data_IF_840491032848
#
_entry.id   IF_840491032848
#
_cell.length_a   1.000
_cell.length_b   1.000
_cell.length_c   1.000
_cell.angle_alpha   90.00
_cell.angle_beta   90.00
_cell.angle_gamma   90.00
#
_symmetry.space_group_name_H-M   'P 1'
#
loop_
_entity.id
_entity.type
_entity.pdbx_description
1 polymer ?
#
# COMPACT_ATOMS: atom_id res chain seq x y z
N UNK A 1 18.54 -2.18 -8.63
CA UNK A 1 17.39 -1.73 -7.38
C UNK A 1 16.48 -1.48 -7.85
N UNK A 2 14.91 -1.68 -7.61
CA UNK A 2 14.04 -1.16 -7.81
C UNK A 2 13.31 -0.16 -7.03
N UNK A 3 13.57 0.89 -7.60
CA UNK A 3 13.84 2.41 -6.92
C UNK A 3 12.75 3.50 -7.84
N UNK A 4 11.92 3.99 -7.22
CA UNK A 4 11.42 5.12 -7.74
C UNK A 4 11.41 6.28 -6.49
N UNK A 5 11.31 7.66 -7.64
CA UNK A 5 10.83 8.36 -6.70
C UNK A 5 10.17 9.65 -7.70
N UNK A 6 8.75 9.85 -6.87
CA UNK A 6 7.71 10.70 -7.29
C UNK A 6 7.35 11.55 -6.69
N UNK A 7 7.40 12.97 -7.36
CA UNK A 7 6.65 14.23 -6.63
C UNK A 7 5.67 14.84 -7.67
N UNK A 8 4.81 15.11 -6.55
CA UNK A 8 3.10 15.36 -7.05
C UNK A 8 2.88 16.35 -6.31
N UNK A 9 2.53 17.84 -7.14
CA UNK A 9 1.82 19.30 -6.70
C UNK A 9 0.87 19.43 -7.53
N UNK A 10 -0.55 19.77 -6.35
CA UNK A 10 -1.93 20.22 -6.78
C UNK A 10 -1.78 21.31 -5.91
N UNK A 11 -3.18 22.38 -6.15
CA UNK A 11 -3.87 22.93 -5.19
C UNK A 11 -3.73 22.69 -3.65
N UNK A 12 -4.08 21.42 -3.02
CA UNK A 12 -4.44 20.92 -1.91
C UNK A 12 -3.06 20.04 -0.88
N UNK A 13 -2.49 19.20 -2.37
CA UNK A 13 -0.90 18.89 -1.55
C UNK A 13 0.18 18.97 -2.30
N UNK A 14 1.80 18.70 -1.72
CA UNK A 14 2.40 18.96 -2.20
C UNK A 14 3.37 17.29 -1.21
N UNK A 15 3.44 16.53 -2.44
CA UNK A 15 3.99 15.43 -2.30
C UNK A 15 5.61 15.19 -2.82
N UNK A 16 6.36 14.51 -1.55
CA UNK A 16 7.18 13.83 -2.36
C UNK A 16 7.89 12.68 -2.00
N UNK A 17 7.68 11.29 -2.66
CA UNK A 17 7.43 10.08 -2.30
C UNK A 17 9.07 9.40 -3.25
N UNK A 18 9.67 8.72 -2.10
CA UNK A 18 11.09 7.49 -2.58
C UNK A 18 10.75 6.52 -2.17
N UNK A 19 10.75 5.15 -2.81
CA UNK A 19 10.15 4.17 -2.63
C UNK A 19 11.54 2.71 -3.60
N UNK A 20 11.98 2.13 -2.34
CA UNK A 20 12.93 0.94 -2.95
C UNK A 20 12.22 -0.47 -2.32
N UNK A 21 11.68 -1.01 -3.55
CA UNK A 21 11.16 -2.31 -3.61
C UNK A 21 12.01 -3.74 -3.15
N UNK A 22 13.34 -3.64 -3.36
CA UNK A 22 14.60 -4.23 -2.47
C UNK A 22 15.14 -4.07 -1.19
N UNK A 23 14.41 -3.54 -0.34
CA UNK A 23 14.68 -2.72 0.60
C UNK A 23 15.19 -3.09 2.00
N UNK A 24 15.03 -2.87 3.12
CA UNK A 24 15.06 -3.26 4.15
C UNK A 24 13.96 -3.33 5.44
N UNK A 25 13.09 -2.06 4.69
CA UNK A 25 11.88 -2.07 5.75
C UNK A 25 12.41 -0.37 6.45
N UNK A 26 13.35 0.47 6.20
CA UNK A 26 13.47 1.57 6.55
C UNK A 26 12.99 2.64 6.15
N UNK A 27 12.49 3.69 6.63
CA UNK A 27 10.98 4.78 6.81
C UNK A 27 11.18 5.95 7.65
N UNK A 28 11.01 7.01 6.54
CA UNK A 28 10.84 8.34 6.96
C UNK A 28 9.51 8.68 6.63
N UNK A 29 8.61 9.26 7.65
CA UNK A 29 7.71 9.59 6.84
C UNK A 29 7.09 10.45 7.70
N UNK A 30 6.46 11.87 6.66
CA UNK A 30 6.02 12.75 7.52
C UNK A 30 4.63 13.34 6.46
N UNK A 31 3.46 13.12 6.87
CA UNK A 31 2.36 12.74 5.66
C UNK A 31 1.59 13.91 6.47
N UNK A 32 1.75 14.49 7.80
CA UNK A 32 0.86 15.45 8.46
C UNK A 32 -0.05 14.65 9.29
N UNK A 33 -0.18 13.54 9.01
CA UNK A 33 -1.50 12.50 9.55
C UNK A 33 -0.75 11.75 10.38
N UNK A 34 -0.80 11.69 11.83
CA UNK A 34 0.02 10.84 12.35
C UNK A 34 -0.30 9.34 12.31
N UNK A 35 -1.66 9.12 12.18
CA UNK A 35 -1.88 7.67 12.29
C UNK A 35 -1.62 7.36 10.75
N UNK A 36 -1.73 7.63 9.59
CA UNK A 36 -1.12 7.80 8.63
C UNK A 36 0.41 7.01 8.48
N UNK A 37 1.00 7.94 9.10
CA UNK A 37 2.36 7.75 9.03
C UNK A 37 2.68 6.80 9.87
N UNK A 38 2.07 6.05 11.35
CA UNK A 38 1.94 5.00 11.70
C UNK A 38 2.02 3.33 10.58
N UNK A 39 0.94 4.07 10.22
CA UNK A 39 0.32 2.68 9.05
C UNK A 39 1.29 2.66 7.87
N UNK A 40 1.46 3.55 7.32
CA UNK A 40 2.76 3.36 6.23
C UNK A 40 4.34 3.23 6.80
N UNK A 41 4.40 3.17 8.41
CA UNK A 41 5.78 2.82 9.07
C UNK A 41 5.36 1.13 8.90
N UNK A 42 4.29 0.70 9.31
CA UNK A 42 4.54 -0.78 9.70
C UNK A 42 4.24 -1.34 8.25
N UNK A 43 3.47 -0.64 6.92
CA UNK A 43 3.91 -1.41 5.57
C UNK A 43 5.23 -1.08 5.23
N UNK A 44 5.64 -0.29 5.39
CA UNK A 44 7.04 -0.33 4.82
C UNK A 44 7.80 -1.88 5.59
N UNK A 45 7.61 -1.47 6.75
CA UNK A 45 8.55 -2.61 8.11
C UNK A 45 7.98 -3.84 7.32
N UNK A 46 7.05 -4.12 7.61
CA UNK A 46 6.41 -5.45 7.05
C UNK A 46 6.72 -6.07 5.37
N UNK A 47 6.77 -5.03 4.26
CA UNK A 47 7.27 -5.06 3.25
C UNK A 47 8.37 -5.00 2.86
N UNK A 48 9.16 -4.79 4.01
CA UNK A 48 10.78 -4.71 3.39
C UNK A 48 11.08 -3.85 2.19
N UNK A 49 10.18 -2.59 2.73
CA UNK A 49 9.89 -1.62 1.38
C UNK A 49 11.09 -0.47 2.68
N UNK A 50 11.78 0.13 1.60
CA UNK A 50 12.34 1.34 2.28
C UNK A 50 11.37 2.26 1.75
N UNK A 51 11.03 3.42 2.76
CA UNK A 51 9.68 4.65 1.87
C UNK A 51 9.87 6.00 2.52
N UNK A 52 10.57 7.28 2.21
CA UNK A 52 10.98 8.07 2.48
C UNK A 52 9.35 8.73 1.69
N UNK A 53 8.69 9.98 2.57
CA UNK A 53 7.89 10.44 2.24
C UNK A 53 7.74 11.95 3.45
N UNK A 54 7.01 12.72 2.23
CA UNK A 54 6.89 14.31 2.80
C UNK A 54 6.03 14.30 1.85
N UNK A 55 4.08 14.77 2.87
CA UNK A 55 3.63 15.62 2.42
C UNK A 55 3.07 16.88 3.16
N UNK A 56 3.15 17.96 2.50
CA UNK A 56 1.83 19.25 3.05
C UNK A 56 0.60 19.13 2.80
N UNK A 57 -0.02 18.85 2.68
CA UNK A 57 -1.96 18.89 2.67
C UNK A 57 -2.74 20.08 3.17
N UNK A 58 -3.61 20.19 2.64
CA UNK A 58 -4.34 21.19 3.22
C UNK A 58 -5.57 20.67 4.47
N UNK A 59 -4.98 19.91 5.07
CA UNK A 59 -5.13 18.82 6.41
C UNK A 59 -5.87 19.90 7.46
N UNK A 60 -6.31 21.64 7.09
CA UNK A 60 -7.38 22.37 7.91
C UNK A 60 -8.86 22.01 7.24
N UNK A 61 -8.55 21.53 6.22
CA UNK A 61 -10.09 20.78 5.67
C UNK A 61 -10.48 19.66 5.94
N UNK A 62 -9.88 18.45 6.39
CA UNK A 62 -9.98 17.52 6.76
C UNK A 62 -8.37 16.51 6.13
N UNK A 63 -8.13 15.12 6.45
CA UNK A 63 -7.35 14.42 6.15
C UNK A 63 -7.50 13.89 4.52
N UNK A 64 -8.54 13.69 3.81
CA UNK A 64 -8.99 13.29 2.61
C UNK A 64 -7.89 13.40 1.51
N UNK A 65 -7.57 14.56 1.07
CA UNK A 65 -6.93 14.95 0.04
C UNK A 65 -5.58 14.30 0.32
N UNK A 66 -4.97 14.27 1.42
CA UNK A 66 -3.81 14.14 1.92
C UNK A 66 -3.90 12.37 1.74
N UNK A 67 -4.38 11.98 2.49
CA UNK A 67 -4.74 10.39 2.14
C UNK A 67 -4.99 9.77 0.69
N UNK A 68 -5.73 10.48 0.13
CA UNK A 68 -5.88 9.82 -1.53
C UNK A 68 -4.68 10.16 -2.24
N UNK A 69 -4.09 11.28 -2.16
CA UNK A 69 -3.15 11.94 -2.66
C UNK A 69 -1.82 10.55 -2.39
N UNK A 70 -1.33 10.79 -1.46
CA UNK A 70 -0.24 9.74 -1.07
C UNK A 70 -0.59 8.39 -1.49
N UNK A 71 -2.30 7.73 -1.44
CA UNK A 71 -2.39 6.95 -2.30
C UNK A 71 -1.84 6.93 -3.53
N UNK A 72 -2.16 7.53 -4.63
CA UNK A 72 -1.56 7.62 -5.57
C UNK A 72 -0.42 7.63 -6.11
N UNK A 73 0.34 8.63 -5.53
CA UNK A 73 1.94 8.32 -5.83
C UNK A 73 2.50 7.40 -4.98
N UNK A 74 2.17 6.60 -3.99
CA UNK A 74 2.38 5.58 -3.87
C UNK A 74 2.34 4.72 -4.57
N UNK A 75 1.24 4.54 -4.89
CA UNK A 75 1.13 3.71 -6.17
C UNK A 75 1.51 3.83 -7.57
N UNK A 76 1.80 5.02 -8.45
CA UNK A 76 2.93 5.57 -9.38
C UNK A 76 3.73 5.19 -8.65
N UNK A 77 4.67 5.19 -7.82
CA UNK A 77 6.13 4.86 -7.37
C UNK A 77 6.22 3.38 -7.21
N UNK A 78 5.19 2.53 -6.91
CA UNK A 78 5.33 1.10 -7.48
C UNK A 78 5.43 0.43 -8.69
N UNK A 79 4.59 1.00 -8.94
CA UNK A 79 4.31 1.04 -10.88
C UNK A 79 5.20 1.00 -11.75
N UNK A 80 6.04 2.49 -11.30
CA UNK A 80 7.58 2.81 -12.04
C UNK A 80 8.76 1.71 -11.61
N UNK A 81 8.46 1.64 -9.93
CA UNK A 81 9.52 0.70 -9.46
C UNK A 81 9.86 -0.92 -9.89
N UNK A 82 8.58 -1.26 -10.16
CA UNK A 82 8.37 -2.89 -10.65
C UNK A 82 8.49 -2.45 -12.28
N UNK A 83 8.58 -1.40 -13.16
CA UNK A 83 9.43 -1.80 -14.42
C UNK A 83 8.67 -2.67 -15.21
N UNK A 84 9.14 -3.56 -15.91
CA UNK A 84 8.32 -4.18 -16.84
C UNK A 84 7.70 -5.85 -16.24
N UNK A 85 8.13 -5.78 -15.05
CA UNK A 85 7.81 -6.99 -14.20
C UNK A 85 8.27 -7.90 -14.41
N UNK A 86 9.20 -8.47 -15.31
CA UNK A 86 10.24 -9.85 -15.24
C UNK A 86 10.15 -10.19 -14.72
N UNK A 87 10.65 -11.53 -13.96
CA UNK A 87 10.96 -12.33 -13.00
C UNK A 87 10.14 -12.47 -11.46
N UNK A 88 8.93 -11.26 -11.91
CA UNK A 88 8.49 -11.07 -10.20
C UNK A 88 7.72 -11.94 -10.18
N UNK A 89 7.45 -13.01 -9.19
CA UNK A 89 6.60 -13.61 -8.50
C UNK A 89 4.70 -13.78 -8.85
N UNK A 90 4.42 -12.04 -9.06
CA UNK A 90 3.49 -11.40 -9.28
C UNK A 90 2.48 -11.72 -8.17
N UNK A 91 2.17 -12.63 -7.85
CA UNK A 91 1.05 -12.93 -6.88
C UNK A 91 1.66 -13.05 -5.25
N UNK A 92 0.76 -12.94 -4.68
CA UNK A 92 1.30 -12.75 -3.10
C UNK A 92 0.01 -12.61 -1.82
N UNK A 93 0.17 -13.26 -0.59
CA UNK A 93 -0.95 -13.24 -0.23
C UNK A 93 -0.48 -13.73 1.64
N UNK A 94 -1.47 -13.25 2.40
CA UNK A 94 -1.24 -13.26 3.88
C UNK A 94 -2.80 -13.01 4.77
N UNK A 95 -2.70 -14.36 5.55
CA UNK A 95 -3.41 -14.13 6.85
C UNK A 95 -3.04 -13.73 7.94
N UNK A 96 -3.41 -12.72 8.36
CA UNK A 96 -2.05 -11.75 9.39
C UNK A 96 -3.04 -11.47 10.73
N UNK A 97 -2.67 -12.14 11.80
CA UNK A 97 -3.29 -11.88 12.76
C UNK A 97 -2.48 -10.58 13.61
N UNK A 98 -3.71 -9.64 14.47
CA UNK A 98 -3.47 -8.79 15.40
C UNK A 98 -4.19 -9.02 16.34
N UNK A 99 -3.80 -9.36 17.69
CA UNK A 99 -4.39 -9.69 18.95
C UNK A 99 -5.91 -10.28 18.30
N UNK A 100 -7.05 -9.65 18.75
CA UNK A 100 -8.12 -10.80 18.10
C UNK A 100 -8.52 -10.28 16.58
N UNK A 101 -7.73 -9.27 15.82
CA UNK A 101 -8.03 -9.01 14.85
C UNK A 101 -7.53 -10.07 13.65
N UNK A 102 -8.56 -10.85 12.44
CA UNK A 102 -7.48 -10.91 11.59
C UNK A 102 -7.76 -11.24 10.31
N UNK A 103 -6.89 -10.57 9.42
CA UNK A 103 -6.89 -9.76 7.86
C UNK A 103 -6.62 -10.82 7.37
N UNK A 104 -7.01 -10.70 5.65
CA UNK A 104 -6.53 -11.04 4.94
C UNK A 104 -6.02 -10.58 3.79
N UNK A 105 -5.50 -10.91 3.26
CA UNK A 105 -4.78 -9.91 2.21
C UNK A 105 -4.36 -10.11 0.93
N UNK A 106 -4.61 -10.28 -0.40
CA UNK A 106 -4.70 -10.85 -2.02
C UNK A 106 -3.90 -10.31 -2.74
N UNK A 107 -3.10 -9.99 -3.33
CA UNK A 107 -2.63 -9.15 -4.09
C UNK A 107 -1.88 -9.96 -5.82
N UNK A 108 -2.90 -9.36 -6.95
CA UNK A 108 -1.97 -10.05 -8.22
C UNK A 108 -1.64 -8.43 -8.97
N UNK A 109 -0.39 -8.42 -9.49
CA UNK A 109 0.26 -7.48 -10.09
C UNK A 109 -0.49 -7.56 -11.21
N UNK A 110 -1.30 -7.60 -11.82
CA UNK A 110 -1.62 -8.42 -12.98
C UNK A 110 -1.95 -6.58 -13.70
N UNK A 111 -2.14 -5.60 -13.77
CA UNK A 111 -1.14 -4.31 -14.47
C UNK A 111 -3.39 -3.69 -14.20
N UNK A 112 -4.19 -4.39 -13.81
CA UNK A 112 -5.77 -3.61 -14.33
C UNK A 112 -5.90 -3.84 -12.51
N UNK A 113 -6.49 -2.47 -12.13
CA UNK A 113 -6.45 -1.92 -11.44
C UNK A 113 -8.30 -2.75 -10.48
N UNK A 114 -8.16 -3.16 -9.51
CA UNK A 114 -9.32 -3.52 -8.79
C UNK A 114 -9.20 -3.68 -7.10
N UNK A 115 -10.16 -2.97 -6.45
CA UNK A 115 -9.85 -3.42 -4.88
C UNK A 115 -11.37 -4.09 -4.31
N UNK A 116 -11.19 -5.12 -3.90
CA UNK A 116 -12.25 -6.02 -2.63
C UNK A 116 -11.95 -5.32 -1.14
N UNK A 117 -12.79 -4.28 -0.79
CA UNK A 117 -12.42 -3.58 0.65
C UNK A 117 -13.51 -4.42 1.37
N UNK A 118 -13.70 -5.28 2.07
CA UNK A 118 -14.55 -6.12 2.85
C UNK A 118 -13.88 -5.64 4.42
N UNK A 119 -13.49 -4.74 5.00
CA UNK A 119 -12.67 -4.69 6.20
C UNK A 119 -14.14 -4.35 7.62
N UNK A 120 -15.07 -3.98 6.63
CA UNK A 120 -16.32 -3.44 8.25
C UNK A 120 -15.55 -3.08 9.39
N UNK A 121 -14.59 -1.63 9.19
CA UNK A 121 -14.19 -0.87 10.45
C UNK A 121 -15.18 -0.30 11.75
N UNK A 122 -15.60 -0.72 12.75
CA UNK A 122 -16.85 -0.81 13.57
C UNK A 122 -16.97 0.68 13.73
N UNK A 123 -15.87 1.73 14.36
CA UNK A 123 -15.76 3.06 14.51
C UNK A 123 -15.50 3.51 13.31
N UNK A 124 -16.27 5.38 13.41
CA UNK A 124 -16.11 6.49 12.55
C UNK A 124 -14.61 6.75 12.61
N UNK A 125 -14.23 6.77 13.46
CA UNK A 125 -11.96 8.14 14.27
C UNK A 125 -11.63 6.05 14.69
N UNK A 126 -10.37 6.65 14.37
CA UNK A 126 -9.34 6.05 15.45
C UNK A 126 -8.62 7.69 15.50
N UNK A 127 -8.65 7.95 16.50
CA UNK A 127 -7.98 9.30 16.84
C UNK A 127 -8.87 10.08 16.48
N UNK A 128 -7.62 11.16 15.78
CA UNK A 128 -8.58 11.94 14.79
C UNK A 128 -8.71 11.84 13.33
N UNK A 129 -8.25 10.63 12.71
CA UNK A 129 -8.30 9.85 11.46
C UNK A 129 -9.53 9.18 11.34
N UNK A 130 -10.18 9.94 10.00
CA UNK A 130 -11.57 9.32 9.30
C UNK A 130 -11.46 7.63 9.18
N UNK A 131 -11.62 6.54 9.68
CA UNK A 131 -11.71 5.34 8.71
C UNK A 131 -12.08 5.09 7.74
N UNK A 132 -13.14 5.74 6.93
CA UNK A 132 -13.61 5.44 6.21
C UNK A 132 -12.15 5.77 4.71
N UNK A 133 -11.18 6.73 5.52
CA UNK A 133 -10.47 7.26 4.76
C UNK A 133 -9.17 5.91 4.50
N UNK A 134 -9.29 4.63 4.75
CA UNK A 134 -9.04 3.86 4.77
C UNK A 134 -9.27 2.81 3.21
N UNK A 135 -10.36 3.08 2.81
CA UNK A 135 -10.97 2.87 1.87
C UNK A 135 -10.32 3.73 0.72
N UNK A 136 -10.19 4.93 0.47
CA UNK A 136 -9.60 5.75 -0.31
C UNK A 136 -8.19 5.53 -0.59
N UNK A 137 -7.56 5.09 0.59
CA UNK A 137 -5.85 5.20 0.20
C UNK A 137 -5.64 4.07 -0.76
N UNK A 138 -6.34 2.49 -0.32
CA UNK A 138 -6.50 1.44 -1.14
C UNK A 138 -7.11 1.70 -2.15
N UNK A 139 -7.96 2.50 -2.75
CA UNK A 139 -8.56 2.65 -3.97
C UNK A 139 -7.63 3.49 -4.99
N UNK A 140 -6.95 4.47 -4.45
CA UNK A 140 -6.21 5.50 -5.25
C UNK A 140 -4.50 4.33 -5.17
N UNK A 141 -4.43 3.89 -4.11
CA UNK A 141 -2.96 3.01 -4.49
C UNK A 141 -3.10 1.58 -5.40
N UNK A 142 -4.31 0.73 -5.32
CA UNK A 142 -4.41 -0.07 -6.44
C UNK A 142 -4.91 0.36 -8.06
N UNK A 143 -5.53 1.76 -8.08
CA UNK A 143 -5.80 2.26 -9.25
C UNK A 143 -4.36 2.82 -9.87
N UNK A 144 -3.35 3.27 -9.36
CA UNK A 144 -2.19 3.59 -10.04
C UNK A 144 -1.40 2.96 -10.18
N UNK A 145 -0.86 1.40 -8.73
CA UNK A 145 0.15 0.75 -8.87
C UNK A 145 -0.51 -0.44 -9.99
N UNK A 146 -1.79 -0.39 -10.73
CA UNK A 146 -2.22 -1.14 -11.57
C UNK A 146 -2.64 -2.45 -11.28
N UNK A 147 -2.68 -2.93 -9.61
CA UNK A 147 -2.87 -4.22 -9.29
C UNK A 147 -4.50 -4.74 -8.61
N UNK A 148 -4.74 -5.81 -8.63
CA UNK A 148 -5.87 -6.38 -7.95
C UNK A 148 -5.71 -6.34 -6.53
N UNK A 149 -5.95 -6.31 -5.38
CA UNK A 149 -5.88 -6.27 -3.95
C UNK A 149 -7.73 -6.33 -3.69
N UNK A 150 -7.00 -7.89 -2.75
CA UNK A 150 -8.64 -7.97 -1.93
C UNK A 150 -8.32 -8.04 -0.71
N UNK A 151 -9.22 -7.12 0.23
CA UNK A 151 -8.96 -7.35 1.77
C UNK A 151 -9.99 -7.47 2.41
N UNK A 152 -10.24 -8.63 3.16
CA UNK A 152 -11.32 -9.49 4.18
C UNK A 152 -10.96 -9.37 5.09
N UNK A 153 -11.83 -8.80 6.65
CA UNK A 153 -11.74 -8.63 7.57
C UNK A 153 -12.21 -10.09 8.00
N UNK A 154 -11.37 -11.26 8.19
CA UNK A 154 -11.84 -12.80 9.19
C UNK A 154 -12.39 -12.74 10.49
N UNK A 155 -11.78 -11.75 11.49
CA UNK A 155 -12.27 -11.19 12.69
C UNK A 155 -11.64 -10.35 13.22
N UNK A 156 -12.06 -9.55 14.13
CA UNK A 156 -11.66 -8.06 14.89
C UNK A 156 -12.79 -7.54 15.46
N UNK A 157 -12.71 -6.57 16.61
CA UNK A 157 -13.49 -5.56 17.21
C UNK A 157 -12.88 -4.16 17.23
N UNK A 158 -11.30 -4.29 17.31
CA UNK A 158 -11.05 -3.22 17.30
C UNK A 158 -10.27 -2.46 16.19
N UNK A 159 -10.95 -1.47 16.07
CA UNK A 159 -10.55 -0.52 14.28
C UNK A 159 -9.12 -0.42 14.23
N UNK A 160 -8.75 -0.16 15.25
CA UNK A 160 -6.62 -0.21 15.37
C UNK A 160 -6.20 -0.83 14.71
N UNK A 161 -6.76 -2.14 15.53
CA UNK A 161 -6.48 -3.27 15.24
C UNK A 161 -6.25 -3.69 13.69
N UNK A 162 -7.77 -3.29 13.11
CA UNK A 162 -8.29 -4.28 12.17
C UNK A 162 -7.32 -3.08 10.66
N UNK A 163 -7.44 -1.92 10.93
CA UNK A 163 -6.34 -1.61 10.16
C UNK A 163 -5.24 -1.40 9.87
N UNK A 164 -4.29 -1.56 10.99
CA UNK A 164 -3.34 -2.03 11.49
C UNK A 164 -2.80 -3.44 10.84
N UNK A 165 -3.88 -4.30 10.97
CA UNK A 165 -3.48 -5.63 10.54
C UNK A 165 -3.53 -5.66 8.76
N UNK A 166 -4.46 -5.02 7.94
CA UNK A 166 -4.71 -4.82 6.96
C UNK A 166 -3.44 -4.12 5.82
N UNK A 167 -2.93 -3.10 6.86
CA UNK A 167 -1.53 -2.22 6.06
C UNK A 167 -0.41 -3.40 6.26
N UNK A 168 -0.20 -4.17 7.64
CA UNK A 168 0.60 -5.08 7.47
C UNK A 168 0.55 -6.81 6.54
N UNK A 169 -0.68 -6.77 6.36
CA UNK A 169 -0.31 -7.88 5.67
C UNK A 169 -0.77 -7.31 4.36
N UNK A 170 -0.70 -6.16 3.50
CA UNK A 170 -0.55 -5.41 2.37
C UNK A 170 0.81 -5.95 1.83
N UNK A 171 1.54 -5.41 3.24
CA UNK A 171 2.97 -5.28 2.97
C UNK A 171 3.49 -6.15 2.63
N UNK A 172 3.06 -7.65 3.47
CA UNK A 172 3.89 -8.91 3.41
C UNK A 172 3.64 -9.08 2.14
N UNK A 173 2.19 -9.14 1.19
CA UNK A 173 1.60 -9.86 0.40
C UNK A 173 2.12 -9.16 -1.13
N UNK A 174 2.41 -7.66 -0.71
CA UNK A 174 2.95 -7.18 -1.69
C UNK A 174 4.80 -7.57 -1.71
N UNK A 175 5.84 -7.85 -0.84
CA UNK A 175 6.57 -8.22 -0.55
C UNK A 175 7.02 -9.50 -1.05
N UNK A 176 6.06 -10.42 -1.48
CA UNK A 176 5.91 -12.11 -2.09
C UNK A 176 5.56 -11.67 -3.14
N UNK A 177 4.83 -10.61 -3.99
CA UNK A 177 4.48 -10.51 -5.25
C UNK A 177 5.41 -9.75 -5.65
N UNK A 178 6.23 -8.91 -5.17
CA UNK A 178 7.60 -8.25 -5.92
C UNK A 178 8.75 -8.79 -6.03
N UNK A 179 8.64 -10.28 -5.26
CA UNK A 179 9.96 -11.00 -5.16
C UNK A 179 9.94 -11.44 -6.56
N UNK A 180 11.95 -11.58 -6.60
CA UNK A 180 12.29 -12.10 -7.68
C UNK A 180 12.17 -13.58 -7.43
N UNK A 181 11.37 -14.70 -9.05
CA UNK A 181 12.02 -16.09 -9.30
C UNK A 181 12.76 -16.34 -9.63
N UNK A 182 13.83 -16.35 -9.47
CA UNK A 182 15.61 -16.62 -10.07
C UNK A 182 15.65 -17.89 -10.96
N UNK A 183 14.61 -18.79 -10.84
CA UNK A 183 14.24 -19.92 -12.02
C UNK A 183 13.62 -19.03 -13.01
N UNK A 184 12.72 -17.86 -13.23
CA UNK A 184 12.36 -17.75 -14.38
C UNK A 184 12.60 -16.33 -14.20
N UNK A 185 13.85 -15.52 -14.08
CA UNK A 185 13.56 -14.36 -13.88
C UNK A 185 13.49 -13.35 -14.92
N UNK A 186 14.13 -13.84 -16.53
CA UNK A 186 13.85 -12.78 -17.62
C UNK A 186 12.15 -13.36 -18.61
N UNK A 187 11.18 -13.88 -17.68
CA UNK A 187 10.06 -14.49 -17.79
C UNK A 187 8.87 -13.69 -17.49
N UNK A 188 8.15 -13.11 -18.40
CA UNK A 188 6.90 -12.08 -17.64
C UNK A 188 5.87 -13.37 -17.11
N UNK A 189 5.54 -13.64 -16.03
CA UNK A 189 4.29 -14.65 -15.38
C UNK A 189 3.29 -14.66 -15.76
N UNK A 190 2.75 -14.42 -17.02
CA UNK A 190 1.57 -14.14 -17.92
C UNK A 190 1.64 -15.32 -19.42
N UNK A 191 0.53 -16.20 -19.48
CA UNK A 191 0.77 -16.55 -20.97
C UNK A 191 -0.03 -15.59 -21.90
N UNK A 192 0.09 -14.13 -21.59
CA UNK A 192 -0.40 -13.44 -22.66
C UNK A 192 0.77 -12.91 -22.67
N UNK A 193 1.95 -13.00 -22.63
CA UNK A 193 3.42 -12.32 -22.55
C UNK A 193 3.46 -10.80 -22.09
N UNK A 194 2.42 -10.77 -21.55
CA UNK A 194 2.16 -9.05 -20.61
C UNK A 194 1.09 -9.45 -19.76
N UNK A 195 1.88 -8.03 -18.53
CA UNK A 195 0.88 -7.45 -17.33
C UNK A 195 0.81 -6.03 -17.26
#
# INVERSE_FOLDING_TARGET
MRTSTINRQTAETDISLTLNLDGSGASKIDSGCGFLDHMLTLFARHGRFDLTLTCKGDTYVDDHHTVEDIGIVLGQAFAEALGNKKGVCRYGSMILPMDESLILSAVDLSGRAYLRFDLDIPTQKVGSFDTELVKEFWLAFTRDAKCTLHLEKLAGENSHHIIEGAFKSVGRSLRQAVAIDKDFAEEIPSTKGVL
#
